data_IF_674593107669
#
_entry.id   IF_674593107669
#
_cell.length_a   1.000
_cell.length_b   1.000
_cell.length_c   1.000
_cell.angle_alpha   90.00
_cell.angle_beta   90.00
_cell.angle_gamma   90.00
#
_symmetry.space_group_name_H-M   'P 1'
#
loop_
_entity.id
_entity.type
_entity.pdbx_description
1 polymer ?
#
# COMPACT_ATOMS: atom_id res chain seq x y z
N UNK A 1 -10.84 -1.18 -19.51
CA UNK A 1 -10.54 -2.68 -19.59
C UNK A 1 -8.71 -2.07 -19.89
N UNK A 2 -7.78 -2.69 -19.25
CA UNK A 2 -6.80 -3.09 -18.70
C UNK A 2 -6.12 -3.94 -20.34
N UNK A 3 -5.20 -2.97 -20.84
CA UNK A 3 -4.79 -2.87 -21.73
C UNK A 3 -3.85 -4.17 -22.58
N UNK A 4 -4.63 -4.99 -23.22
CA UNK A 4 -3.80 -5.83 -24.25
C UNK A 4 -2.46 -6.45 -23.69
N UNK A 5 -1.72 -4.97 -23.95
CA UNK A 5 -0.43 -5.11 -23.99
C UNK A 5 0.34 -5.63 -22.68
N UNK A 6 -0.48 -5.19 -21.57
CA UNK A 6 -0.39 -5.52 -19.83
C UNK A 6 -0.21 -6.93 -19.59
N UNK A 7 -1.55 -7.33 -19.96
CA UNK A 7 -1.83 -8.51 -20.18
C UNK A 7 -0.44 -10.11 -20.92
N UNK A 8 0.10 -9.26 -22.10
CA UNK A 8 0.99 -9.75 -22.83
C UNK A 8 1.64 -10.12 -22.53
N UNK A 9 2.38 -8.80 -21.70
CA UNK A 9 3.73 -8.60 -21.55
C UNK A 9 3.77 -7.63 -19.81
N UNK A 10 3.43 -8.00 -19.16
CA UNK A 10 3.43 -7.60 -17.91
C UNK A 10 4.72 -7.40 -17.34
N UNK A 11 5.64 -7.77 -17.75
CA UNK A 11 7.26 -7.64 -17.45
C UNK A 11 7.76 -6.38 -17.62
N UNK A 12 6.49 -5.23 -19.37
CA UNK A 12 6.81 -3.92 -19.34
C UNK A 12 6.66 -2.94 -18.97
N UNK A 13 5.68 -3.60 -17.62
CA UNK A 13 4.11 -2.56 -16.68
C UNK A 13 4.61 -3.02 -15.50
N UNK A 14 4.41 -1.34 -14.95
CA UNK A 14 4.90 -1.14 -13.01
C UNK A 14 3.27 -1.59 -12.75
N UNK A 15 3.38 -1.76 -11.22
CA UNK A 15 2.06 -1.72 -10.65
C UNK A 15 2.28 -0.92 -9.30
N UNK A 16 1.33 0.08 -9.21
CA UNK A 16 1.17 1.02 -7.99
C UNK A 16 -0.12 0.78 -7.35
N UNK A 17 -0.21 0.20 -6.34
CA UNK A 17 -1.30 -0.25 -5.38
C UNK A 17 -1.13 0.71 -4.07
N UNK A 18 -2.84 1.95 -4.10
CA UNK A 18 -3.13 2.37 -2.79
C UNK A 18 -4.00 1.76 -2.14
N UNK A 19 -3.61 1.39 -0.97
CA UNK A 19 -4.54 1.02 -0.25
C UNK A 19 -5.13 1.40 0.58
N UNK A 20 -6.45 2.17 1.07
CA UNK A 20 -6.96 2.37 2.24
C UNK A 20 -8.16 1.91 2.73
N UNK A 21 -8.31 2.16 3.87
CA UNK A 21 -9.98 1.23 4.35
C UNK A 21 -11.01 0.97 3.65
N UNK A 22 -11.04 1.85 2.61
CA UNK A 22 -12.81 2.22 1.58
C UNK A 22 -12.30 1.45 0.23
N UNK A 23 -10.97 1.78 -0.39
CA UNK A 23 -10.56 1.35 -1.59
C UNK A 23 -9.27 1.18 -1.93
N UNK A 24 -9.27 0.26 -3.32
CA UNK A 24 -8.02 -0.05 -3.89
C UNK A 24 -7.92 0.67 -5.04
N UNK A 25 -6.87 1.21 -5.00
CA UNK A 25 -6.21 2.11 -6.36
C UNK A 25 -5.57 1.41 -6.72
N UNK A 26 -5.56 1.39 -8.53
CA UNK A 26 -4.61 0.67 -9.16
C UNK A 26 -4.43 1.61 -10.30
N UNK A 27 -2.39 1.95 -10.01
CA UNK A 27 -2.16 2.65 -11.24
C UNK A 27 -0.68 1.68 -12.00
N UNK A 28 -1.30 1.01 -13.18
CA UNK A 28 -0.12 0.44 -14.39
C UNK A 28 0.25 1.18 -15.03
N UNK A 29 1.54 1.27 -15.26
CA UNK A 29 2.35 2.15 -16.17
C UNK A 29 3.58 1.57 -17.06
N UNK A 30 3.59 1.84 -17.86
CA UNK A 30 4.87 1.31 -18.94
C UNK A 30 5.41 2.35 -19.39
N UNK A 31 7.14 2.69 -19.11
CA UNK A 31 7.69 3.86 -19.77
C UNK A 31 8.27 3.00 -21.39
N UNK A 32 7.64 1.94 -21.75
CA UNK A 32 7.84 1.36 -23.07
C UNK A 32 6.23 2.20 -24.01
N UNK A 33 6.73 2.38 -25.10
CA UNK A 33 5.53 2.39 -26.15
C UNK A 33 4.85 4.30 -25.48
N UNK A 34 5.24 5.27 -25.55
CA UNK A 34 4.20 6.23 -25.44
C UNK A 34 3.75 6.19 -24.26
N UNK A 35 3.84 5.77 -23.10
CA UNK A 35 4.03 5.95 -21.69
C UNK A 35 2.64 5.73 -21.06
N UNK A 36 2.35 4.69 -21.57
CA UNK A 36 0.81 3.57 -21.32
C UNK A 36 0.54 3.93 -20.13
N UNK A 37 -0.47 4.95 -19.35
CA UNK A 37 -0.92 4.42 -17.60
C UNK A 37 -2.29 3.93 -17.95
N UNK A 38 -2.67 3.19 -17.12
CA UNK A 38 -3.84 2.50 -16.43
C UNK A 38 -4.87 3.37 -15.56
N UNK A 39 -5.54 3.37 -15.07
CA UNK A 39 -5.94 3.72 -14.00
C UNK A 39 -7.54 3.23 -13.93
N UNK A 40 -7.79 2.38 -12.03
CA UNK A 40 -8.61 1.64 -11.96
C UNK A 40 -8.81 2.23 -10.26
N UNK A 41 -10.07 2.00 -9.77
CA UNK A 41 -10.93 2.44 -9.10
C UNK A 41 -11.57 1.13 -8.03
N UNK A 42 -11.03 0.24 -7.19
CA UNK A 42 -12.14 -0.85 -6.53
C UNK A 42 -12.24 -0.43 -5.19
N UNK A 43 -13.73 -0.40 -5.44
CA UNK A 43 -14.59 -0.06 -3.84
C UNK A 43 -14.15 -1.85 -2.74
N UNK A 44 -13.52 -1.54 -1.77
CA UNK A 44 -13.45 -2.75 -0.59
C UNK A 44 -14.63 -3.06 0.29
N UNK A 45 -14.99 -4.50 0.13
CA UNK A 45 -16.32 -4.49 1.05
C UNK A 45 -16.39 -3.98 2.49
N UNK A 46 -16.77 -3.53 2.77
CA UNK A 46 -17.04 -2.91 4.07
C UNK A 46 -18.06 -3.89 4.87
N UNK A 47 -18.57 -5.28 4.84
CA UNK A 47 -19.10 -5.77 5.20
C UNK A 47 -17.90 -7.29 5.42
N UNK A 48 -16.94 -7.23 5.06
CA UNK A 48 -15.99 -8.40 4.73
C UNK A 48 -15.56 -8.31 6.48
N UNK A 49 -15.23 -9.71 6.92
CA UNK A 49 -14.78 -9.34 8.23
C UNK A 49 -13.54 -9.09 8.98
N UNK A 50 -12.58 -8.46 7.75
CA UNK A 50 -11.14 -8.08 8.36
C UNK A 50 -10.96 -7.30 7.05
N UNK A 51 -10.08 -6.28 7.44
CA UNK A 51 -9.60 -5.38 6.10
C UNK A 51 -8.34 -6.52 5.19
N UNK A 52 -8.00 -7.38 5.68
CA UNK A 52 -6.95 -7.88 4.34
C UNK A 52 -7.99 -9.20 4.16
N UNK A 53 -9.55 -9.32 4.36
CA UNK A 53 -10.27 -10.40 4.03
C UNK A 53 -10.68 -9.48 2.71
N UNK A 54 -10.75 -8.45 2.69
CA UNK A 54 -11.41 -7.19 1.91
C UNK A 54 -10.23 -7.07 0.83
N UNK A 55 -9.53 -6.69 1.38
CA UNK A 55 -7.82 -6.53 0.30
C UNK A 55 -7.46 -8.11 -0.84
N UNK A 56 -8.00 -9.26 -0.26
CA UNK A 56 -7.82 -10.35 -0.29
C UNK A 56 -8.59 -10.76 -1.63
N UNK A 57 -10.31 -10.45 -1.28
CA UNK A 57 -11.66 -10.20 -2.22
C UNK A 57 -11.43 -9.65 -3.47
N UNK A 58 -11.06 -8.37 -3.49
CA UNK A 58 -10.67 -7.61 -4.07
C UNK A 58 -9.45 -8.19 -5.92
N UNK A 59 -8.56 -8.31 -4.53
CA UNK A 59 -7.23 -9.18 -5.48
C UNK A 59 -7.68 -10.01 -6.33
N UNK A 60 -8.13 -10.83 -5.88
CA UNK A 60 -8.75 -12.36 -6.48
C UNK A 60 -10.20 -12.22 -7.62
N UNK A 61 -10.89 -11.17 -7.14
CA UNK A 61 -11.79 -10.85 -8.39
C UNK A 61 -10.92 -10.12 -9.57
N UNK A 62 -9.90 -9.98 -8.77
CA UNK A 62 -9.38 -8.63 -10.68
C UNK A 62 -7.68 -9.85 -10.47
N UNK A 63 -7.94 -10.77 -11.28
CA UNK A 63 -6.70 -11.69 -11.81
C UNK A 63 -5.35 -11.03 -12.05
N UNK A 64 -5.53 -9.79 -12.82
CA UNK A 64 -4.78 -8.97 -13.56
C UNK A 64 -3.84 -8.55 -13.03
N UNK A 65 -4.37 -8.31 -11.41
CA UNK A 65 -3.14 -7.79 -10.46
C UNK A 65 -2.15 -8.76 -10.03
N UNK A 66 -2.18 -9.96 -10.19
CA UNK A 66 -1.63 -10.96 -10.47
C UNK A 66 -0.72 -11.23 -11.16
N UNK A 67 -0.33 -10.44 -12.36
CA UNK A 67 0.85 -10.73 -13.31
C UNK A 67 2.18 -10.74 -13.12
N UNK A 68 3.12 -10.96 -13.73
CA UNK A 68 4.44 -10.90 -13.13
C UNK A 68 4.74 -9.53 -13.80
N UNK A 69 4.42 -8.52 -13.13
CA UNK A 69 4.44 -7.26 -13.36
C UNK A 69 6.04 -7.01 -12.78
N UNK A 70 6.60 -5.78 -13.81
CA UNK A 70 8.40 -5.06 -13.77
C UNK A 70 8.65 -5.28 -12.16
N UNK A 71 7.60 -4.20 -11.51
CA UNK A 71 7.62 -4.05 -10.13
C UNK A 71 6.51 -3.71 -9.61
N UNK A 72 5.94 -3.71 -8.41
CA UNK A 72 4.72 -3.22 -7.36
C UNK A 72 5.20 -2.80 -6.80
N UNK A 73 4.70 -1.90 -6.54
CA UNK A 73 4.88 -0.93 -5.53
C UNK A 73 3.59 -0.99 -4.42
N UNK A 74 3.50 -1.03 -3.15
CA UNK A 74 2.13 -0.66 -2.33
C UNK A 74 2.16 0.50 -1.77
N UNK A 75 1.65 1.44 -1.53
CA UNK A 75 0.93 2.79 -0.52
C UNK A 75 -0.30 2.26 -0.23
N UNK A 76 0.11 2.36 1.53
CA UNK A 76 -0.83 1.67 2.70
C UNK A 76 -1.52 3.39 3.04
N UNK A 77 -2.46 3.70 2.84
CA UNK A 77 -2.64 5.14 3.05
C UNK A 77 -3.44 4.82 4.80
N UNK A 78 -2.60 5.51 5.83
CA UNK A 78 -3.07 5.63 7.14
C UNK A 78 -2.90 6.84 8.03
N UNK A 79 -3.66 6.95 8.71
CA UNK A 79 -3.43 8.12 9.55
C UNK A 79 -3.17 7.88 10.47
N UNK A 80 -2.74 6.90 11.51
CA UNK A 80 -1.17 6.74 12.26
C UNK A 80 -0.20 7.02 11.73
N UNK A 81 0.59 7.72 11.68
CA UNK A 81 1.94 7.88 11.10
C UNK A 81 2.19 9.55 12.16
N UNK A 82 3.54 9.68 11.85
CA UNK A 82 4.10 10.63 12.20
C UNK A 82 5.25 11.42 11.79
N UNK A 83 6.04 12.26 11.31
CA UNK A 83 7.46 12.38 11.02
C UNK A 83 8.24 12.91 12.25
N UNK A 84 9.33 11.98 11.94
CA UNK A 84 9.96 12.30 12.81
C UNK A 84 12.06 12.97 12.82
N UNK A 85 12.67 13.68 13.52
CA UNK A 85 13.86 13.47 13.17
C UNK A 85 14.37 12.36 12.35
N UNK A 86 15.46 12.12 11.47
CA UNK A 86 16.18 10.87 11.29
C UNK A 86 17.01 9.91 12.68
N UNK A 87 17.85 11.21 13.72
CA UNK A 87 18.44 10.67 14.84
C UNK A 87 17.43 10.23 15.64
N UNK A 88 15.91 10.37 15.81
CA UNK A 88 14.93 9.84 16.63
C UNK A 88 14.50 8.63 16.22
N UNK A 89 15.07 7.70 15.00
CA UNK A 89 14.47 6.80 14.61
C UNK A 89 14.61 5.71 15.37
N UNK A 90 15.17 5.22 16.25
CA UNK A 90 14.82 4.40 17.20
C UNK A 90 14.01 4.67 18.35
N UNK A 91 13.12 5.33 18.83
CA UNK A 91 12.32 6.12 19.57
C UNK A 91 10.88 5.78 18.39
N UNK A 92 11.05 5.39 17.34
CA UNK A 92 10.22 6.19 16.54
C UNK A 92 8.71 4.99 16.67
N UNK A 93 8.84 3.82 17.41
CA UNK A 93 7.41 2.85 18.18
C UNK A 93 7.13 3.80 18.92
N UNK A 94 7.78 4.17 20.10
CA UNK A 94 7.53 4.45 21.44
C UNK A 94 6.80 5.86 21.42
N UNK A 95 7.17 6.55 20.40
CA UNK A 95 6.65 7.90 20.22
C UNK A 95 4.94 7.96 19.19
N UNK A 96 5.40 6.65 18.62
CA UNK A 96 3.85 6.61 17.44
C UNK A 96 2.80 5.68 18.76
N UNK A 97 3.60 4.81 19.41
CA UNK A 97 2.42 4.43 20.89
C UNK A 97 1.89 5.45 21.83
N UNK A 98 2.61 6.36 21.92
CA UNK A 98 2.12 7.81 23.14
C UNK A 98 1.14 8.58 22.18
N UNK A 99 1.08 8.39 21.03
CA UNK A 99 0.15 9.66 20.10
C UNK A 99 -0.78 8.91 19.59
N UNK A 100 -0.51 7.47 19.33
CA UNK A 100 -2.02 6.73 18.97
C UNK A 100 -1.29 5.33 19.64
N UNK A 101 -2.40 5.25 20.46
CA UNK A 101 -1.92 3.89 21.59
C UNK A 101 -2.88 2.59 20.83
N UNK A 102 -2.37 1.98 21.04
CA UNK A 102 -3.11 0.22 20.67
C UNK A 102 -4.67 0.63 21.14
N UNK A 103 -5.42 -0.18 20.42
CA UNK A 103 -6.71 -0.11 20.96
C UNK A 103 -7.39 -1.90 20.49
N UNK A 104 -8.24 -2.50 21.19
CA UNK A 104 -8.56 -3.88 20.94
C UNK A 104 -9.10 -3.90 19.34
N UNK A 105 -9.61 -2.68 18.56
CA UNK A 105 -10.00 -2.46 17.05
C UNK A 105 -8.51 -2.90 16.36
N UNK A 106 -7.79 -2.23 16.62
CA UNK A 106 -6.28 -1.85 15.92
C UNK A 106 -5.05 -2.50 16.39
N UNK A 107 -4.94 -3.34 15.79
CA UNK A 107 -3.54 -4.47 16.41
C UNK A 107 -2.72 -3.75 15.26
N UNK A 108 -1.54 -3.02 15.00
CA UNK A 108 -1.02 -2.75 14.22
C UNK A 108 0.92 -3.40 14.54
N UNK A 109 1.46 -2.75 12.86
CA UNK A 109 2.54 -3.22 12.76
C UNK A 109 3.10 -1.71 12.49
N UNK A 110 4.31 -1.73 13.47
CA UNK A 110 5.38 0.13 12.91
C UNK A 110 5.95 -0.41 11.62
N UNK A 111 5.71 0.50 10.50
CA UNK A 111 7.22 0.35 9.30
C UNK A 111 7.74 1.84 9.33
N UNK A 112 8.76 1.82 9.33
CA UNK A 112 9.42 3.38 9.13
C UNK A 112 9.66 3.58 7.72
N UNK A 113 9.50 4.48 7.03
CA UNK A 113 9.84 5.44 5.93
C UNK A 113 10.67 6.10 6.13
N UNK A 114 12.50 6.03 5.69
CA UNK A 114 13.21 6.72 5.87
C UNK A 114 13.54 7.98 4.61
N UNK A 115 13.19 8.94 4.69
CA UNK A 115 13.58 10.44 3.79
C UNK A 115 14.79 10.95 4.45
N UNK A 116 15.70 10.28 3.80
CA UNK A 116 17.18 11.15 4.14
C UNK A 116 17.73 12.39 3.41
N UNK A 117 16.93 12.54 2.15
CA UNK A 117 17.50 13.87 1.83
C UNK A 117 16.79 15.28 2.28
N UNK A 118 15.65 14.38 3.28
CA UNK A 118 15.17 15.81 4.40
C UNK A 118 15.39 15.59 6.12
N UNK A 119 16.19 14.52 5.74
CA UNK A 119 16.98 14.25 7.82
C UNK A 119 15.70 13.88 8.49
N UNK A 120 14.73 13.42 7.90
CA UNK A 120 13.81 12.71 8.43
C UNK A 120 13.40 11.66 8.34
N UNK A 121 12.42 10.55 9.21
CA UNK A 121 11.74 9.17 9.10
C UNK A 121 10.49 9.47 9.24
N UNK A 122 9.83 8.72 8.55
CA UNK A 122 7.95 8.50 8.80
C UNK A 122 7.87 7.10 9.17
N UNK A 123 7.75 6.81 10.49
CA UNK A 123 7.05 5.65 11.08
C UNK A 123 5.74 5.61 10.61
N UNK A 124 4.87 4.65 10.58
CA UNK A 124 3.47 4.41 10.38
C UNK A 124 3.10 3.61 10.92
N UNK A 125 1.86 3.30 11.10
CA UNK A 125 0.98 1.87 11.71
C UNK A 125 0.37 1.44 10.81
N UNK A 126 0.18 0.22 10.73
CA UNK A 126 -1.06 -0.48 9.48
C UNK A 126 -1.19 -1.89 10.35
N UNK A 127 -2.43 -2.48 9.96
CA UNK A 127 -2.96 -3.67 10.21
C UNK A 127 -1.95 -4.47 10.17
N UNK A 128 -1.81 -5.50 11.17
CA UNK A 128 -0.63 -6.67 10.98
C UNK A 128 -1.22 -7.64 9.96
N UNK A 129 -2.32 -7.92 9.89
CA UNK A 129 -2.80 -9.05 8.62
C UNK A 129 -2.29 -7.86 7.14
N UNK A 130 -2.91 -7.08 7.07
CA UNK A 130 -2.15 -6.23 6.07
C UNK A 130 -0.75 -6.18 5.74
N UNK A 131 0.29 -6.09 6.58
CA UNK A 131 1.56 -6.01 6.82
C UNK A 131 2.11 -7.25 6.15
N UNK A 132 1.64 -8.56 6.10
CA UNK A 132 1.92 -9.82 6.12
C UNK A 132 1.41 -9.79 4.57
N UNK A 133 0.29 -9.16 3.73
CA UNK A 133 -0.24 -9.32 2.87
C UNK A 133 0.87 -9.10 1.46
#
# INVERSE_FOLDING_TARGET
MLGKDLIEHPRMWQLILEVSASRLSVVAFSSYEDHALIFESIPLDSAAPTSLRALEDAVYDNPMLLLDFKRVTVIYDTTRFLPIPHAGTGLAEDLLRRIFPEDNDYAGEIITNPLPSLDIAIPFEIPCDIAGF
#
